data_IF_977969520361
#
_entry.id   IF_977969520361
#
_cell.length_a   1.000
_cell.length_b   1.000
_cell.length_c   1.000
_cell.angle_alpha   90.00
_cell.angle_beta   90.00
_cell.angle_gamma   90.00
#
_symmetry.space_group_name_H-M   'P 1'
#
loop_
_entity.id
_entity.type
_entity.pdbx_description
1 polymer ?
#
# COMPACT_ATOMS: atom_id res chain seq x y z
N UNK A 1 -0.89 -5.09 -2.87
CA UNK A 1 -1.57 -5.96 -3.94
C UNK A 1 -2.37 -6.47 -2.99
N UNK A 2 -2.48 -7.78 -2.57
CA UNK A 2 -3.09 -8.84 -2.03
C UNK A 2 -3.78 -8.26 -1.13
N UNK A 3 -3.62 -7.36 -0.18
CA UNK A 3 -4.16 -6.85 1.31
C UNK A 3 -5.32 -5.72 0.14
N UNK A 4 -5.55 -5.10 -1.17
CA UNK A 4 -6.52 -4.72 -1.65
C UNK A 4 -7.25 -5.63 -2.01
N UNK A 5 -6.95 -7.09 -2.44
CA UNK A 5 -7.61 -7.89 -2.44
C UNK A 5 -8.67 -8.80 -1.34
N UNK A 6 -8.25 -8.40 -0.60
CA UNK A 6 -9.10 -9.35 0.94
C UNK A 6 -9.19 -7.75 2.04
N UNK A 7 -9.24 -6.70 1.71
CA UNK A 7 -9.61 -5.79 2.62
C UNK A 7 -8.71 -5.68 3.50
N UNK A 8 -7.95 -4.68 4.70
CA UNK A 8 -6.83 -4.24 5.41
C UNK A 8 -7.44 -5.92 6.65
N UNK A 9 -9.03 -6.24 7.33
CA UNK A 9 -9.26 -6.44 8.32
C UNK A 9 -8.94 -8.09 8.13
N UNK A 10 -9.64 -8.47 6.91
CA UNK A 10 -9.51 -9.71 6.00
C UNK A 10 -7.73 -10.00 6.03
N UNK A 11 -7.46 -9.43 5.55
CA UNK A 11 -5.75 -9.07 4.83
C UNK A 11 -4.89 -9.44 6.70
N UNK A 12 -5.22 -8.83 7.75
CA UNK A 12 -4.53 -8.89 8.64
C UNK A 12 -5.10 -10.78 9.42
N UNK A 13 -6.24 -10.39 9.26
CA UNK A 13 -6.51 -12.34 9.97
C UNK A 13 -6.26 -13.10 9.04
N UNK A 14 -5.70 -13.16 7.60
CA UNK A 14 -5.36 -13.82 6.93
C UNK A 14 -3.80 -14.07 7.34
N UNK A 15 -3.05 -12.71 7.43
CA UNK A 15 -1.61 -13.06 7.67
C UNK A 15 -1.47 -13.61 8.63
N UNK A 16 -2.23 -13.45 9.98
CA UNK A 16 -2.34 -14.07 11.09
C UNK A 16 -2.52 -15.53 10.80
N UNK A 17 -3.46 -16.05 10.50
CA UNK A 17 -3.93 -17.94 10.31
C UNK A 17 -2.80 -18.52 9.47
N UNK A 18 -2.15 -17.74 8.26
CA UNK A 18 -0.89 -17.90 7.91
C UNK A 18 0.36 -18.15 8.94
N UNK A 19 0.36 -17.34 9.74
CA UNK A 19 1.56 -17.18 10.91
C UNK A 19 1.12 -18.58 11.73
N UNK A 20 0.04 -18.77 12.13
CA UNK A 20 -0.60 -19.79 12.98
C UNK A 20 -0.11 -21.02 11.99
N UNK A 21 -0.56 -21.14 11.01
CA UNK A 21 -0.40 -22.52 10.30
C UNK A 21 1.44 -22.16 10.05
N UNK A 22 2.19 -21.76 10.03
CA UNK A 22 3.58 -21.59 10.00
C UNK A 22 4.02 -22.63 11.33
N UNK A 23 3.56 -21.66 12.55
CA UNK A 23 3.83 -22.42 13.76
C UNK A 23 3.08 -23.99 13.98
N UNK A 24 2.47 -24.34 13.48
CA UNK A 24 1.90 -25.63 13.51
C UNK A 24 2.96 -26.57 12.19
N UNK A 25 3.24 -25.73 11.28
CA UNK A 25 4.15 -26.32 10.16
C UNK A 25 5.27 -26.38 11.23
N UNK A 26 6.27 -26.01 11.81
CA UNK A 26 7.50 -26.19 12.53
C UNK A 26 6.94 -27.14 13.81
N UNK A 27 6.33 -26.99 14.53
CA UNK A 27 5.67 -28.18 15.36
C UNK A 27 5.69 -29.78 14.77
N UNK A 28 4.95 -29.66 13.64
CA UNK A 28 4.79 -30.96 12.73
C UNK A 28 5.93 -31.41 12.58
N UNK A 29 6.73 -30.92 12.01
CA UNK A 29 8.63 -31.13 11.99
C UNK A 29 9.36 -32.01 12.83
N UNK A 30 9.22 -31.22 13.69
CA UNK A 30 9.97 -31.33 15.48
C UNK A 30 9.14 -32.27 16.34
N UNK A 31 8.20 -32.79 15.82
CA UNK A 31 6.95 -33.89 16.44
C UNK A 31 7.56 -35.36 15.62
N UNK A 32 7.75 -34.91 13.91
CA UNK A 32 8.26 -35.90 13.28
C UNK A 32 9.62 -36.69 13.40
N UNK A 33 10.62 -35.94 14.32
CA UNK A 33 12.09 -35.66 13.69
C UNK A 33 12.56 -35.08 14.75
N UNK A 34 13.44 -35.84 15.83
CA UNK A 34 14.26 -35.14 17.35
C UNK A 34 15.39 -34.21 16.59
N UNK A 35 15.81 -34.71 15.47
CA UNK A 35 17.25 -33.78 14.92
C UNK A 35 16.57 -32.05 14.94
N UNK A 36 15.36 -31.69 15.25
CA UNK A 36 15.13 -30.44 15.43
C UNK A 36 14.49 -29.69 16.92
N UNK A 37 14.49 -30.45 17.50
CA UNK A 37 14.47 -30.22 19.18
C UNK A 37 15.14 -29.00 19.87
N UNK A 38 15.88 -28.78 19.47
CA UNK A 38 16.92 -27.48 19.97
C UNK A 38 16.46 -25.90 19.27
N UNK A 39 16.18 -25.95 18.72
CA UNK A 39 15.99 -24.74 17.73
C UNK A 39 14.89 -24.33 17.80
N UNK A 40 14.70 -22.88 18.37
CA UNK A 40 13.49 -22.09 18.36
C UNK A 40 13.25 -21.38 17.02
N UNK A 41 11.80 -21.60 16.93
CA UNK A 41 11.76 -20.68 15.60
C UNK A 41 10.83 -19.34 15.82
N UNK A 42 11.61 -18.37 15.80
CA UNK A 42 10.21 -16.90 15.52
C UNK A 42 10.40 -16.21 14.67
N UNK A 43 9.19 -15.96 13.73
CA UNK A 43 9.54 -15.14 12.12
C UNK A 43 7.90 -14.75 11.99
N UNK A 44 7.81 -13.42 11.38
CA UNK A 44 6.68 -13.25 10.81
C UNK A 44 6.63 -13.56 8.72
N UNK A 45 7.52 -13.98 8.70
CA UNK A 45 7.84 -14.77 7.23
C UNK A 45 6.87 -15.77 7.00
N UNK A 46 5.96 -16.80 7.79
CA UNK A 46 5.09 -17.79 7.16
C UNK A 46 3.62 -17.05 6.62
N UNK A 47 3.31 -15.91 7.37
CA UNK A 47 2.57 -14.72 6.77
C UNK A 47 2.66 -14.32 5.31
N UNK A 48 4.23 -14.01 5.50
CA UNK A 48 4.57 -13.47 3.99
C UNK A 48 4.34 -14.80 2.82
N UNK A 49 4.85 -15.95 3.27
CA UNK A 49 4.54 -16.88 2.28
C UNK A 49 3.28 -17.21 1.82
N UNK A 50 2.48 -17.31 2.92
CA UNK A 50 0.98 -16.79 2.71
C UNK A 50 0.39 -16.11 1.23
N UNK A 51 1.25 -14.70 1.72
CA UNK A 51 0.57 -13.48 0.52
C UNK A 51 1.64 -13.97 -0.53
N UNK A 52 2.51 -14.58 -0.12
CA UNK A 52 3.13 -14.97 -1.84
C UNK A 52 2.51 -15.85 -2.83
N UNK A 53 2.00 -17.19 -2.04
CA UNK A 53 1.29 -17.83 -2.56
C UNK A 53 -0.10 -17.25 -3.03
N UNK A 54 -1.16 -16.46 -2.49
CA UNK A 54 -1.98 -16.11 -3.36
C UNK A 54 -1.75 -14.61 -3.80
N UNK A 55 -0.61 -14.38 -4.16
CA UNK A 55 -0.39 -13.32 -4.72
C UNK A 55 -0.06 -13.75 -6.60
N UNK A 56 0.86 -15.28 -6.31
CA UNK A 56 0.76 -15.95 -7.40
C UNK A 56 -0.02 -16.93 -8.21
N UNK A 57 -0.94 -17.12 -7.28
CA UNK A 57 -2.65 -17.11 -7.92
C UNK A 57 -3.47 -16.59 -8.43
N UNK A 58 -3.70 -15.15 -7.51
CA UNK A 58 -3.86 -13.97 -8.18
C UNK A 58 -3.50 -13.29 -9.91
N UNK A 59 -1.94 -12.83 -9.76
CA UNK A 59 -1.69 -12.17 -10.84
C UNK A 59 -0.47 -12.98 -11.54
N UNK A 60 -0.38 -14.01 -11.86
CA UNK A 60 1.10 -15.18 -12.01
C UNK A 60 1.73 -14.35 -12.93
N UNK A 61 1.44 -13.95 -13.66
CA UNK A 61 2.52 -13.41 -14.93
C UNK A 61 2.87 -11.76 -14.51
N UNK A 62 2.53 -11.54 -13.20
CA UNK A 62 2.87 -9.76 -12.68
C UNK A 62 4.44 -10.08 -12.21
N UNK A 63 5.15 -9.12 -13.19
CA UNK A 63 6.63 -8.85 -12.84
C UNK A 63 7.52 -8.43 -11.91
N UNK A 64 8.03 -8.93 -11.10
CA UNK A 64 8.76 -8.81 -9.73
C UNK A 64 9.76 -8.71 -10.12
N UNK A 65 10.24 -7.15 -9.70
CA UNK A 65 12.48 -7.49 -9.51
C UNK A 65 12.78 -7.50 -8.63
N UNK A 66 13.94 -8.05 -8.93
CA UNK A 66 14.55 -8.89 -7.14
C UNK A 66 15.48 -6.97 -7.09
N UNK A 67 15.74 -7.14 -6.32
CA UNK A 67 16.46 -6.14 -5.61
C UNK A 67 18.16 -6.37 -5.66
N UNK A 68 18.61 -7.52 -5.47
CA UNK A 68 19.78 -8.00 -5.59
C UNK A 68 19.97 -9.23 -5.68
N UNK A 69 20.82 -9.99 -6.99
CA UNK A 69 20.61 -9.31 -8.26
C UNK A 69 19.62 -8.59 -8.78
N UNK A 70 19.39 -7.68 -9.78
CA UNK A 70 18.45 -7.52 -10.75
C UNK A 70 17.74 -8.13 -11.61
N UNK A 71 16.93 -9.46 -11.06
CA UNK A 71 17.00 -10.34 -11.91
C UNK A 71 14.85 -9.89 -11.85
N UNK A 72 14.70 -10.16 -13.47
CA UNK A 72 12.79 -9.89 -13.08
C UNK A 72 12.11 -11.59 -13.48
N UNK A 73 12.00 -11.43 -12.48
CA UNK A 73 10.59 -12.67 -12.44
C UNK A 73 9.59 -12.93 -12.33
N UNK A 74 8.44 -13.58 -13.06
CA UNK A 74 7.35 -14.00 -12.40
C UNK A 74 6.57 -13.99 -11.48
N UNK A 75 5.61 -13.58 -10.97
CA UNK A 75 4.98 -14.02 -9.62
C UNK A 75 5.00 -15.26 -9.40
N UNK A 76 4.44 -16.36 -9.97
CA UNK A 76 4.37 -17.47 -10.47
C UNK A 76 5.67 -18.50 -10.26
N UNK A 77 7.05 -17.53 -10.96
CA UNK A 77 8.27 -18.22 -11.10
C UNK A 77 8.73 -17.85 -9.36
N UNK A 78 8.88 -17.16 -8.98
CA UNK A 78 9.18 -16.59 -7.87
C UNK A 78 8.65 -17.37 -6.78
N UNK A 79 7.33 -17.63 -6.72
CA UNK A 79 6.72 -18.55 -6.15
C UNK A 79 7.13 -19.95 -6.03
N UNK A 80 7.50 -20.70 -6.94
CA UNK A 80 8.05 -21.92 -7.17
C UNK A 80 9.33 -22.08 -6.96
N UNK A 81 10.05 -21.12 -7.30
CA UNK A 81 11.37 -21.12 -6.66
C UNK A 81 11.47 -21.13 -5.01
N UNK A 82 11.05 -20.30 -4.43
CA UNK A 82 10.89 -19.89 -3.25
C UNK A 82 10.44 -21.03 -2.40
N UNK A 83 9.35 -21.85 -2.55
CA UNK A 83 8.91 -22.96 -2.41
C UNK A 83 9.49 -24.39 -2.36
N UNK A 84 10.16 -24.33 -3.92
CA UNK A 84 10.94 -25.57 -4.01
C UNK A 84 12.41 -25.63 -3.33
N UNK A 85 12.57 -24.45 -2.68
CA UNK A 85 14.03 -24.42 -2.16
C UNK A 85 13.47 -25.21 -0.60
N UNK A 86 12.06 -24.36 -0.20
CA UNK A 86 12.20 -24.36 1.61
C UNK A 86 11.63 -26.20 1.25
N UNK A 87 10.80 -26.76 0.28
CA UNK A 87 10.70 -28.23 -0.08
C UNK A 87 12.06 -29.09 0.61
N UNK A 88 13.00 -28.16 -0.30
CA UNK A 88 14.28 -29.00 -0.56
C UNK A 88 14.84 -29.16 0.67
N UNK A 89 15.24 -27.96 1.38
CA UNK A 89 15.50 -27.88 2.83
C UNK A 89 14.95 -28.97 3.90
N UNK A 90 13.75 -28.76 3.64
CA UNK A 90 12.78 -29.60 5.00
C UNK A 90 13.47 -30.98 4.27
N UNK A 91 13.49 -31.20 3.08
CA UNK A 91 13.49 -32.77 2.93
C UNK A 91 15.32 -33.36 2.67
N UNK A 92 16.30 -32.79 2.79
CA UNK A 92 18.03 -32.88 3.39
C UNK A 92 18.09 -32.66 4.42
N UNK A 93 17.10 -31.90 5.47
CA UNK A 93 17.13 -31.60 6.82
C UNK A 93 18.29 -30.97 7.17
N UNK A 94 18.25 -29.49 6.25
CA UNK A 94 19.29 -28.32 6.47
C UNK A 94 19.02 -27.64 7.44
N UNK A 95 20.14 -27.02 7.90
CA UNK A 95 20.05 -26.18 9.47
C UNK A 95 19.03 -25.16 9.35
N UNK A 96 18.38 -25.15 8.69
CA UNK A 96 17.06 -24.00 8.67
C UNK A 96 15.73 -24.81 8.79
N UNK A 97 15.73 -26.00 8.27
CA UNK A 97 14.68 -27.19 7.80
C UNK A 97 13.17 -26.30 9.14
N UNK A 98 13.34 -26.60 9.98
CA UNK A 98 12.24 -26.06 11.00
C UNK A 98 12.07 -24.14 10.81
N UNK A 99 12.40 -23.57 10.12
CA UNK A 99 12.13 -22.16 9.52
C UNK A 99 11.96 -22.80 8.59
N UNK A 100 11.73 -23.36 7.03
CA UNK A 100 11.14 -23.49 6.19
C UNK A 100 10.24 -24.14 6.03
N UNK A 101 10.12 -25.53 7.40
CA UNK A 101 8.31 -25.84 7.58
C UNK A 101 7.34 -25.24 7.95
N UNK A 102 7.83 -23.94 8.76
CA UNK A 102 6.95 -23.09 9.13
C UNK A 102 6.67 -21.81 8.10
N UNK A 103 7.68 -21.99 7.02
CA UNK A 103 7.43 -20.84 5.58
C UNK A 103 6.00 -21.98 4.75
N UNK A 104 6.64 -23.52 4.73
CA UNK A 104 5.56 -24.22 4.12
C UNK A 104 4.41 -24.01 4.72
N UNK A 105 4.10 -24.23 5.76
CA UNK A 105 2.28 -24.65 6.74
C UNK A 105 1.90 -23.10 6.41
N UNK A 106 2.66 -22.08 6.31
CA UNK A 106 2.21 -20.53 5.73
C UNK A 106 1.83 -20.89 4.68
N UNK A 107 2.39 -20.83 3.62
CA UNK A 107 2.08 -21.04 2.51
C UNK A 107 0.88 -22.06 2.01
N UNK A 108 0.78 -23.30 2.39
CA UNK A 108 -0.40 -24.14 2.19
C UNK A 108 -1.67 -23.05 3.25
N UNK A 109 -1.61 -22.49 4.10
CA UNK A 109 -2.97 -22.28 4.48
C UNK A 109 -3.49 -21.21 3.59
N UNK A 110 -1.93 -20.05 3.07
CA UNK A 110 -2.41 -19.46 2.36
C UNK A 110 -3.05 -19.99 1.16
N UNK A 111 -2.68 -20.80 0.35
CA UNK A 111 -3.43 -21.43 -0.98
C UNK A 111 -4.78 -21.90 -0.34
N UNK A 112 -5.27 -22.72 0.36
CA UNK A 112 -6.30 -23.06 1.40
C UNK A 112 -7.20 -22.21 1.50
N UNK A 113 -7.01 -21.14 2.26
CA UNK A 113 -7.68 -20.17 2.16
C UNK A 113 -8.43 -19.48 1.30
N UNK A 114 -7.28 -19.08 -0.12
CA UNK A 114 -7.55 -18.51 -0.96
C UNK A 114 -8.48 -19.39 -1.96
N UNK A 115 -8.21 -20.69 -2.09
CA UNK A 115 -8.64 -21.75 -2.99
C UNK A 115 -9.70 -22.46 -2.62
N UNK A 116 -10.18 -22.48 -1.22
CA UNK A 116 -11.59 -22.87 -0.51
C UNK A 116 -12.80 -21.48 -0.98
N UNK A 117 -13.55 -21.40 -1.51
CA UNK A 117 -14.38 -20.32 -1.31
C UNK A 117 -14.88 -20.36 0.20
N UNK A 118 -15.52 -21.38 0.87
CA UNK A 118 -16.19 -21.29 2.22
C UNK A 118 -15.15 -20.45 3.08
N UNK A 119 -14.09 -21.30 3.17
CA UNK A 119 -12.56 -20.31 4.10
C UNK A 119 -12.76 -19.15 3.72
N UNK A 120 -12.64 -18.80 2.03
CA UNK A 120 -12.38 -17.18 2.07
C UNK A 120 -13.65 -16.42 2.41
N UNK A 121 -15.04 -16.71 2.34
CA UNK A 121 -16.42 -16.26 2.54
C UNK A 121 -16.23 -15.86 4.26
N UNK A 122 -15.80 -17.14 4.46
CA UNK A 122 -15.11 -17.25 6.13
C UNK A 122 -14.36 -16.09 6.47
N UNK A 123 -13.50 -16.09 5.91
CA UNK A 123 -12.26 -14.75 6.21
C UNK A 123 -13.21 -13.21 6.20
N UNK A 124 -13.89 -13.28 4.82
CA UNK A 124 -14.31 -12.30 4.46
C UNK A 124 -15.62 -11.64 5.38
N UNK A 125 -16.04 -12.47 5.91
CA UNK A 125 -17.53 -12.24 7.07
C UNK A 125 -16.60 -12.01 8.34
N UNK A 126 -15.50 -12.44 8.85
CA UNK A 126 -14.91 -12.42 10.31
C UNK A 126 -14.17 -11.02 9.99
N UNK A 127 -13.58 -10.84 8.93
CA UNK A 127 -12.77 -9.17 8.74
C UNK A 127 -13.95 -8.12 8.50
N UNK A 128 -14.87 -8.47 8.40
CA UNK A 128 -16.09 -7.82 8.26
C UNK A 128 -16.92 -7.29 10.14
N UNK A 129 -16.65 -8.56 10.85
CA UNK A 129 -17.35 -7.98 12.00
C UNK A 129 -17.31 -7.71 12.94
N UNK A 130 -16.21 -6.51 12.76
CA UNK A 130 -16.28 -5.08 13.68
C UNK A 130 -16.83 -3.93 12.86
N UNK A 131 -17.48 -4.33 11.44
CA UNK A 131 -17.52 -2.87 10.75
C UNK A 131 -18.71 -2.88 10.71
N UNK A 132 -19.39 -1.83 12.07
CA UNK A 132 -20.79 -0.79 12.29
C UNK A 132 -20.06 -0.17 10.89
N UNK A 133 -21.09 -0.31 9.92
CA UNK A 133 -20.96 0.58 8.50
C UNK A 133 -20.37 2.04 9.08
N UNK A 134 -19.38 2.29 7.87
CA UNK A 134 -18.97 3.19 8.19
C UNK A 134 -19.01 4.22 9.04
N UNK A 135 -18.62 4.12 10.34
CA UNK A 135 -18.62 5.36 11.66
C UNK A 135 -17.31 6.00 10.68
N UNK A 136 -18.00 7.34 10.16
CA UNK A 136 -17.70 8.60 10.30
C UNK A 136 -16.98 9.14 11.87
N UNK A 137 -16.19 8.07 12.07
CA UNK A 137 -14.97 8.04 12.85
C UNK A 137 -14.86 9.89 12.56
N UNK A 138 -14.21 10.40 13.47
CA UNK A 138 -14.19 12.04 13.30
C UNK A 138 -12.73 12.31 12.23
N UNK A 139 -13.08 12.17 10.43
CA UNK A 139 -12.27 12.52 10.12
C UNK A 139 -11.19 13.44 10.97
N UNK A 140 -10.19 12.75 10.64
CA UNK A 140 -9.13 13.15 11.00
C UNK A 140 -9.15 14.35 10.03
N UNK A 141 -9.85 15.64 10.26
CA UNK A 141 -9.76 16.89 10.62
C UNK A 141 -8.44 17.32 11.25
N UNK A 142 -7.52 17.29 10.37
CA UNK A 142 -6.33 17.91 9.55
C UNK A 142 -7.65 19.29 9.83
N UNK A 143 -7.99 20.16 10.98
CA UNK A 143 -8.08 21.08 10.94
C UNK A 143 -6.81 22.05 10.37
N UNK A 144 -6.44 21.67 8.93
CA UNK A 144 -6.02 22.67 8.32
C UNK A 144 -6.98 24.05 8.75
N UNK A 145 -6.31 24.31 9.70
CA UNK A 145 -6.63 25.61 9.97
C UNK A 145 -6.82 26.80 8.18
N UNK A 146 -7.86 26.58 7.90
CA UNK A 146 -7.54 27.76 6.36
C UNK A 146 -6.53 28.65 6.64
N UNK A 147 -5.32 28.76 6.59
CA UNK A 147 -4.72 29.38 5.59
C UNK A 147 -5.26 29.40 4.26
N UNK A 148 -6.22 30.33 4.75
CA UNK A 148 -6.83 30.47 3.17
C UNK A 148 -5.72 30.28 2.15
N UNK A 149 -5.70 29.80 1.08
CA UNK A 149 -4.50 29.53 -0.02
C UNK A 149 -3.50 30.94 -0.12
N UNK A 150 -3.00 31.05 0.64
CA UNK A 150 -2.21 32.31 0.80
C UNK A 150 -0.84 31.45 -0.65
N UNK A 151 -1.77 32.08 -1.60
CA UNK A 151 -1.22 31.88 -2.85
C UNK A 151 0.29 32.50 -2.96
N UNK A 152 1.34 31.81 -3.15
CA UNK A 152 2.71 32.49 -2.27
C UNK A 152 2.75 32.96 -3.53
N UNK A 153 3.06 34.28 -3.83
CA UNK A 153 2.90 35.91 -4.23
C UNK A 153 4.44 35.01 -5.57
N UNK A 154 4.04 34.36 -6.33
CA UNK A 154 5.13 34.38 -7.45
C UNK A 154 5.10 35.59 -7.78
N UNK A 155 6.48 35.93 -7.51
CA UNK A 155 7.46 37.06 -7.64
C UNK A 155 6.79 38.30 -8.25
N UNK A 156 6.54 39.06 -7.80
CA UNK A 156 6.41 40.87 -8.03
C UNK A 156 7.57 41.32 -8.87
N UNK A 157 7.09 41.53 -9.99
CA UNK A 157 8.08 42.43 -10.32
C UNK A 157 7.83 43.74 -9.89
N UNK A 158 8.88 44.38 -9.39
CA UNK A 158 9.26 45.44 -8.91
C UNK A 158 8.47 46.51 -9.75
N UNK A 159 7.40 46.90 -9.60
CA UNK A 159 6.80 47.45 -11.02
C UNK A 159 6.76 49.02 -10.14
N UNK A 160 6.73 50.13 -10.93
CA UNK A 160 7.06 51.74 -10.01
C UNK A 160 5.81 52.42 -10.58
N UNK A 161 4.70 51.77 -9.81
CA UNK A 161 3.50 52.30 -9.76
C UNK A 161 2.95 52.84 -8.73
N UNK A 162 1.96 54.17 -8.52
CA UNK A 162 1.74 54.86 -7.28
C UNK A 162 0.58 53.70 -6.68
N UNK A 163 0.65 54.39 -5.37
CA UNK A 163 -0.24 53.49 -4.63
C UNK A 163 -1.78 53.36 -4.79
N UNK A 164 -2.17 54.53 -5.78
CA UNK A 164 -3.55 54.56 -6.48
C UNK A 164 -3.87 53.39 -7.47
N UNK A 165 -2.78 53.32 -8.09
CA UNK A 165 -3.25 52.22 -9.49
C UNK A 165 -2.91 51.22 -8.68
N UNK A 166 -1.75 50.78 -7.73
CA UNK A 166 -2.05 49.58 -7.43
C UNK A 166 -3.30 48.87 -6.66
N UNK A 167 -3.86 50.07 -6.40
CA UNK A 167 -5.36 49.00 -5.26
C UNK A 167 -6.60 48.98 -6.74
N UNK A 168 -5.72 49.40 -7.61
CA UNK A 168 -7.52 49.48 -8.78
C UNK A 168 -6.44 47.79 -9.84
N UNK A 169 -5.62 47.66 -10.15
CA UNK A 169 -4.79 46.63 -10.16
C UNK A 169 -5.06 45.04 -9.20
N UNK A 170 -5.04 45.34 -8.11
CA UNK A 170 -5.54 44.58 -7.13
C UNK A 170 -7.02 44.06 -7.12
N UNK A 171 -7.81 44.30 -7.24
CA UNK A 171 -8.90 44.79 -7.93
C UNK A 171 -9.34 43.94 -8.62
N UNK A 172 -9.07 44.71 -10.03
CA UNK A 172 -8.68 43.55 -11.12
C UNK A 172 -8.43 42.29 -11.03
N UNK A 173 -7.49 41.76 -10.47
CA UNK A 173 -6.86 40.54 -10.59
C UNK A 173 -7.92 39.32 -9.55
N UNK A 174 -8.56 40.26 -8.55
CA UNK A 174 -9.84 39.97 -7.67
C UNK A 174 -10.63 39.24 -8.51
N UNK A 175 -11.25 40.20 -9.08
CA UNK A 175 -12.26 39.72 -10.24
C UNK A 175 -12.00 38.99 -11.28
N UNK A 176 -10.72 38.66 -12.15
CA UNK A 176 -10.21 37.84 -12.74
C UNK A 176 -10.26 36.38 -12.22
N UNK A 177 -9.80 36.42 -11.18
CA UNK A 177 -9.94 35.16 -10.14
C UNK A 177 -11.62 34.61 -9.40
N UNK A 178 -12.30 35.35 -9.47
CA UNK A 178 -13.80 35.11 -9.15
C UNK A 178 -14.56 34.79 -10.77
N UNK A 179 -14.20 35.69 -11.96
CA UNK A 179 -15.04 35.73 -12.83
C UNK A 179 -14.73 35.26 -14.25
N UNK A 180 -12.79 35.14 -14.46
CA UNK A 180 -12.42 34.91 -15.35
C UNK A 180 -11.97 36.04 -16.26
N UNK A 181 -11.10 35.72 -17.21
CA UNK A 181 -10.75 37.04 -17.45
C UNK A 181 -11.59 37.66 -19.10
N UNK A 182 -13.01 37.07 -19.37
CA UNK A 182 -13.32 37.23 -20.43
C UNK A 182 -14.25 38.76 -19.08
N UNK A 183 -14.52 38.68 -18.26
CA UNK A 183 -14.93 39.71 -17.35
C UNK A 183 -14.78 41.07 -17.14
N UNK A 184 -13.25 41.42 -17.71
CA UNK A 184 -13.25 42.47 -17.95
C UNK A 184 -12.93 43.24 -19.01
N UNK A 185 -13.54 44.50 -18.64
CA UNK A 185 -14.07 45.87 -19.44
C UNK A 185 -12.64 46.82 -20.23
N UNK A 186 -12.96 46.65 -21.46
CA UNK A 186 -11.80 47.46 -22.11
C UNK A 186 -10.61 48.36 -21.50
N UNK A 187 -11.15 49.40 -20.23
CA UNK A 187 -10.50 50.21 -19.53
C UNK A 187 -9.56 48.87 -18.71
N UNK A 188 -10.19 48.05 -17.55
CA UNK A 188 -9.58 47.13 -16.94
C UNK A 188 -8.17 45.85 -17.71
N UNK A 189 -8.89 46.21 -18.87
CA UNK A 189 -7.61 45.36 -19.91
C UNK A 189 -6.57 46.23 -20.15
N UNK A 190 -7.09 47.50 -20.32
CA UNK A 190 -5.61 47.91 -20.82
C UNK A 190 -5.07 48.55 -19.37
N UNK A 191 -5.68 48.78 -18.22
CA UNK A 191 -4.43 49.01 -17.18
C UNK A 191 -3.64 47.68 -17.13
N UNK A 192 -4.64 46.37 -16.80
CA UNK A 192 -3.23 45.27 -16.62
C UNK A 192 -2.20 45.13 -17.86
N UNK A 193 -2.85 45.59 -19.00
CA UNK A 193 -1.46 45.17 -19.92
C UNK A 193 -0.31 46.83 -19.71
N UNK A 194 -0.88 47.99 -19.21
CA UNK A 194 -0.11 48.65 -19.30
C UNK A 194 0.78 48.26 -17.39
N UNK A 195 0.48 47.72 -16.92
CA UNK A 195 1.15 47.39 -15.36
C UNK A 195 1.91 45.96 -16.02
N UNK A 196 1.72 45.28 -16.87
CA UNK A 196 2.12 44.04 -17.24
C UNK A 196 3.49 44.20 -18.55
N UNK A 197 3.61 45.36 -18.92
CA UNK A 197 4.85 45.95 -19.73
C UNK A 197 5.47 46.46 -19.15
N UNK A 198 6.96 45.86 -19.06
CA UNK A 198 8.26 46.07 -18.71
C UNK A 198 9.03 46.12 -20.35
#
# INVERSE_FOLDING_TARGET
FVEQQLRSRAFLLFYLLCGVAGALGYATLVSASNAYQDGGVVGASAGIFGILVVAAMIAPDMRVQLLFPPVTLTMRLLAILVLAYGVFVVLVGGDNAGGEAGHLGGALAGFLLWKIPVLRGLLGRLGRSGQGGPKKGPAFQIRIAKRGKVYQKKLRPQSTITGLESSEVDRILDKINEHGLQSLTGEERELLARAGKK
#
